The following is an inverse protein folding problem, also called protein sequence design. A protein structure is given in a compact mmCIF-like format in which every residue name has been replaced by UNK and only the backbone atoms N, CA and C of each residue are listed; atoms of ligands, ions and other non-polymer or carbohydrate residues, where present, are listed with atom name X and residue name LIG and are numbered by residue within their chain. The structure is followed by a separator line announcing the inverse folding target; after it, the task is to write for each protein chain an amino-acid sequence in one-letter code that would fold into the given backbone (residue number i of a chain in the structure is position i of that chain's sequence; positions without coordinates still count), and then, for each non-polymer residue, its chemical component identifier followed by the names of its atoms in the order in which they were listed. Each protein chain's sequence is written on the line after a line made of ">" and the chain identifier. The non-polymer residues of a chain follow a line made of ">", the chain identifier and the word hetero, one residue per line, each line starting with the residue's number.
data_IF_925527501804
#
_entry.id   IF_925527501804
#
_cell.length_a   1.000
_cell.length_b   1.000
_cell.length_c   1.000
_cell.angle_alpha   90.00
_cell.angle_beta   90.00
_cell.angle_gamma   90.00
#
_symmetry.space_group_name_H-M   'P 1'
#
loop_
_entity.id
_entity.type
_entity.pdbx_description
1 polymer ?
#
# COMPACT_ATOMS: atom_id res chain seq x y z
N UNK A 1 59.47 -17.49 -33.60
CA UNK A 1 58.59 -18.81 -34.23
C UNK A 1 57.52 -19.12 -33.18
N UNK A 2 56.22 -19.05 -33.75
CA UNK A 2 55.54 -19.85 -34.78
C UNK A 2 54.54 -20.83 -33.43
N UNK A 3 53.62 -20.75 -32.89
CA UNK A 3 52.80 -21.80 -33.04
C UNK A 3 51.54 -21.65 -32.47
N UNK A 4 50.77 -21.63 -33.51
CA UNK A 4 48.61 -21.34 -33.02
C UNK A 4 48.49 -22.54 -32.66
N UNK A 5 47.57 -22.81 -32.09
CA UNK A 5 46.40 -23.88 -31.72
C UNK A 5 45.19 -23.37 -31.80
N UNK A 6 44.36 -23.33 -32.78
CA UNK A 6 43.23 -23.24 -32.35
C UNK A 6 42.29 -24.46 -31.98
N UNK A 7 41.22 -23.95 -31.19
CA UNK A 7 40.42 -24.76 -30.84
C UNK A 7 38.30 -24.68 -30.89
N UNK A 8 37.84 -25.27 -31.40
CA UNK A 8 36.70 -25.08 -32.28
C UNK A 8 35.70 -24.98 -31.11
N UNK A 9 34.80 -24.34 -31.48
CA UNK A 9 33.61 -23.54 -31.27
C UNK A 9 32.54 -24.81 -31.54
N UNK A 10 32.00 -24.97 -30.85
CA UNK A 10 30.38 -25.95 -31.42
C UNK A 10 29.03 -25.31 -31.26
N UNK A 11 28.14 -24.91 -32.72
CA UNK A 11 26.96 -24.14 -32.49
C UNK A 11 25.59 -24.59 -31.98
N UNK A 12 25.37 -23.49 -31.51
CA UNK A 12 24.31 -24.26 -30.55
C UNK A 12 22.72 -23.47 -32.08
N UNK A 13 22.07 -24.36 -32.01
CA UNK A 13 21.24 -24.42 -32.77
C UNK A 13 20.10 -23.71 -32.69
N UNK A 14 19.21 -22.65 -33.25
CA UNK A 14 18.47 -21.32 -32.94
C UNK A 14 17.64 -21.66 -34.39
N UNK A 15 16.19 -22.40 -33.79
CA UNK A 15 15.73 -22.40 -34.57
C UNK A 15 14.48 -21.27 -34.97
N UNK A 16 14.74 -20.63 -36.06
CA UNK A 16 13.69 -19.68 -36.61
C UNK A 16 12.48 -20.05 -37.55
N UNK A 17 11.50 -19.69 -36.81
CA UNK A 17 10.06 -20.20 -37.67
C UNK A 17 10.38 -18.42 -38.53
N UNK A 18 10.46 -18.74 -39.66
CA UNK A 18 10.04 -17.84 -40.65
C UNK A 18 8.56 -17.12 -40.70
N UNK A 19 7.80 -16.54 -40.73
CA UNK A 19 6.26 -15.76 -41.31
C UNK A 19 6.62 -14.70 -42.17
N UNK A 20 6.37 -14.92 -43.43
CA UNK A 20 7.11 -14.07 -44.55
C UNK A 20 5.64 -12.34 -44.31
N UNK A 21 6.98 -11.56 -44.37
CA UNK A 21 6.45 -10.29 -44.62
C UNK A 21 5.68 -9.66 -45.97
N UNK A 22 4.59 -9.40 -46.65
CA UNK A 22 4.06 -9.04 -48.09
C UNK A 22 4.65 -7.81 -47.60
N UNK A 23 4.72 -6.81 -48.17
CA UNK A 23 4.57 -5.15 -47.87
C UNK A 23 3.27 -4.49 -48.56
N UNK A 24 3.25 -3.31 -48.33
CA UNK A 24 2.45 -2.27 -47.75
C UNK A 24 1.16 -1.56 -48.83
N UNK A 25 -0.15 -1.48 -49.03
CA UNK A 25 -1.08 -0.62 -49.00
C UNK A 25 -1.43 0.18 -48.01
N UNK A 26 -1.58 1.38 -48.43
CA UNK A 26 -2.02 2.69 -48.12
C UNK A 26 -3.42 2.85 -47.52
N UNK A 27 -4.05 2.76 -46.12
CA UNK A 27 -5.43 2.92 -45.63
C UNK A 27 -5.07 4.19 -44.88
N UNK A 28 -6.09 4.74 -45.56
CA UNK A 28 -6.48 6.30 -44.91
C UNK A 28 -7.15 6.33 -43.65
N UNK A 29 -6.96 7.47 -42.73
CA UNK A 29 -7.90 7.27 -41.80
C UNK A 29 -8.82 8.42 -41.50
N UNK A 30 -9.92 7.87 -41.65
CA UNK A 30 -11.28 8.58 -41.13
C UNK A 30 -12.33 7.27 -40.71
N UNK A 31 -12.62 8.26 -39.38
CA UNK A 31 -13.79 7.66 -38.51
C UNK A 31 -13.83 6.01 -38.25
N UNK A 32 -13.68 5.46 -37.06
CA UNK A 32 -13.70 4.07 -36.07
C UNK A 32 -14.16 4.74 -34.87
N UNK A 33 -15.47 4.61 -34.94
CA UNK A 33 -16.56 4.97 -33.19
C UNK A 33 -15.71 3.62 -32.75
N UNK A 34 -15.06 3.82 -31.51
CA UNK A 34 -14.89 3.13 -30.24
C UNK A 34 -16.70 2.55 -29.94
N UNK A 35 -16.85 1.35 -30.42
CA UNK A 35 -17.43 0.79 -29.57
C UNK A 35 -17.16 0.34 -27.75
N UNK A 36 -17.93 0.49 -27.07
CA UNK A 36 -17.37 0.23 -25.61
C UNK A 36 -17.56 -1.29 -26.11
N UNK A 37 -16.66 -2.36 -25.63
CA UNK A 37 -16.48 -3.71 -24.91
C UNK A 37 -16.99 -3.87 -23.95
N UNK A 38 -18.29 -4.12 -23.69
CA UNK A 38 -19.22 -4.67 -22.53
C UNK A 38 -18.23 -5.76 -22.12
N UNK A 39 -17.36 -5.78 -20.89
CA UNK A 39 -16.86 -6.72 -19.81
C UNK A 39 -18.04 -6.65 -18.90
N UNK A 40 -18.71 -8.01 -19.32
CA UNK A 40 -19.60 -8.45 -17.99
C UNK A 40 -18.93 -9.00 -17.22
N UNK A 41 -18.45 -7.85 -15.96
CA UNK A 41 -18.68 -7.60 -14.43
C UNK A 41 -19.57 -8.71 -13.93
N UNK A 42 -19.25 -10.15 -14.23
CA UNK A 42 -19.75 -11.15 -12.64
C UNK A 42 -19.47 -10.15 -11.53
N UNK A 43 -20.47 -10.15 -10.49
CA UNK A 43 -20.17 -9.32 -9.57
C UNK A 43 -18.90 -10.22 -8.32
N UNK A 44 -17.62 -9.55 -8.71
CA UNK A 44 -16.72 -10.02 -7.99
C UNK A 44 -17.67 -9.77 -6.29
N UNK A 45 -17.82 -10.34 -5.69
CA UNK A 45 -17.87 -10.13 -4.37
C UNK A 45 -16.19 -10.57 -3.90
N UNK A 46 -16.64 -9.21 -3.69
CA UNK A 46 -14.96 -8.86 -2.94
C UNK A 46 -14.79 -9.01 -1.73
N UNK A 47 -13.81 -10.05 -1.68
CA UNK A 47 -14.01 -10.52 -0.05
C UNK A 47 -13.01 -9.33 0.61
N UNK A 48 -14.16 -8.49 0.98
CA UNK A 48 -13.97 -6.98 1.75
C UNK A 48 -14.29 -7.69 3.27
N UNK A 49 -13.46 -8.30 3.67
CA UNK A 49 -13.33 -9.29 5.48
C UNK A 49 -13.38 -7.56 5.96
N UNK A 50 -14.86 -7.32 6.23
CA UNK A 50 -15.65 -6.89 7.04
C UNK A 50 -16.45 -7.74 7.38
N UNK A 51 -16.41 -8.10 8.68
CA UNK A 51 -17.20 -9.53 9.66
C UNK A 51 -18.87 -8.37 9.53
N UNK A 52 -19.54 -9.41 9.09
CA UNK A 52 -20.87 -9.05 8.46
C UNK A 52 -21.17 -10.66 9.96
N UNK A 53 -21.31 -9.93 10.66
CA UNK A 53 -22.65 -10.64 11.70
C UNK A 53 -23.85 -10.58 11.49
N UNK A 54 -24.17 -11.83 11.21
CA UNK A 54 -25.25 -12.22 10.39
C UNK A 54 -26.18 -11.77 11.84
N UNK A 55 -27.15 -11.15 11.31
CA UNK A 55 -28.38 -10.17 11.71
C UNK A 55 -29.27 -11.18 12.45
N UNK A 56 -29.20 -12.14 12.56
CA UNK A 56 -30.25 -13.14 13.30
C UNK A 56 -30.56 -13.62 14.98
N UNK A 57 -28.82 -12.70 15.36
CA UNK A 57 -28.72 -13.46 17.11
C UNK A 57 -29.03 -11.90 17.97
N UNK A 58 -29.18 -10.84 17.50
CA UNK A 58 -29.00 -9.44 18.12
C UNK A 58 -30.25 -9.14 18.28
N UNK A 59 -31.21 -9.67 18.56
CA UNK A 59 -32.61 -9.30 18.79
C UNK A 59 -33.06 -9.54 20.18
N UNK A 60 -31.76 -10.20 20.89
CA UNK A 60 -32.50 -9.94 22.70
C UNK A 60 -31.16 -8.79 23.45
N UNK A 61 -31.29 -7.94 23.37
CA UNK A 61 -30.57 -7.43 24.84
C UNK A 61 -29.83 -5.83 24.58
N UNK A 62 -30.36 -4.80 24.84
CA UNK A 62 -30.22 -3.55 25.31
C UNK A 62 -29.92 -2.54 24.18
N UNK A 63 -30.54 -1.74 24.13
CA UNK A 63 -30.19 -0.53 23.46
C UNK A 63 -29.43 0.57 23.16
N UNK A 64 -28.37 0.03 22.33
CA UNK A 64 -27.10 0.93 22.01
C UNK A 64 -27.28 0.69 20.54
N UNK A 65 -28.11 2.46 20.01
CA UNK A 65 -28.31 2.76 18.57
C UNK A 65 -26.60 2.93 18.51
N UNK A 66 -25.76 1.78 17.82
CA UNK A 66 -24.91 2.05 17.27
C UNK A 66 -24.82 2.93 15.73
N UNK A 67 -24.44 4.04 15.99
CA UNK A 67 -24.34 5.08 14.72
C UNK A 67 -23.57 4.82 13.38
N UNK A 68 -24.33 4.37 12.57
CA UNK A 68 -24.21 3.72 11.13
C UNK A 68 -23.08 5.08 10.61
N UNK A 69 -22.72 4.69 9.98
CA UNK A 69 -21.41 5.20 8.58
C UNK A 69 -22.24 6.42 7.88
N UNK A 70 -23.04 5.88 7.45
CA UNK A 70 -23.92 7.08 7.19
C UNK A 70 -24.64 8.07 7.93
N UNK A 71 -25.15 7.76 8.98
CA UNK A 71 -25.92 9.05 10.02
C UNK A 71 -24.30 9.94 10.00
N UNK A 72 -23.57 9.43 10.33
CA UNK A 72 -22.06 10.05 10.56
C UNK A 72 -21.73 10.61 9.93
N UNK A 73 -21.70 11.08 8.70
CA UNK A 73 -22.06 11.78 7.55
C UNK A 73 -22.71 12.36 7.03
N UNK A 74 -23.64 12.31 7.56
CA UNK A 74 -25.16 12.95 6.55
C UNK A 74 -25.37 14.07 6.97
N UNK A 75 -25.28 15.34 6.12
CA UNK A 75 -24.95 16.82 6.21
C UNK A 75 -24.12 17.29 5.89
N UNK A 76 -22.98 16.24 5.91
CA UNK A 76 -21.45 16.90 5.25
C UNK A 76 -21.01 16.42 3.90
N UNK A 77 -21.25 14.91 3.60
CA UNK A 77 -21.05 14.07 2.14
C UNK A 77 -22.09 14.13 1.27
N UNK A 78 -22.15 14.62 0.02
CA UNK A 78 -22.84 14.20 -1.01
C UNK A 78 -23.79 12.86 -0.84
N UNK A 79 -24.79 12.59 -1.24
CA UNK A 79 -26.31 12.00 -1.25
C UNK A 79 -25.35 11.12 -2.24
N UNK A 80 -25.27 11.35 -3.37
CA UNK A 80 -24.89 10.05 -4.19
C UNK A 80 -23.54 9.14 -3.71
N UNK A 81 -22.30 10.11 -2.86
CA UNK A 81 -21.29 9.50 -2.80
C UNK A 81 -21.77 8.33 -1.27
N UNK A 82 -22.68 9.11 -0.31
CA UNK A 82 -23.13 8.21 0.67
C UNK A 82 -23.60 6.69 -0.15
N UNK A 83 -24.31 6.73 -1.09
CA UNK A 83 -25.15 5.37 -1.69
C UNK A 83 -24.31 4.67 -2.05
N UNK A 84 -22.96 5.50 -2.93
CA UNK A 84 -22.17 4.66 -3.24
C UNK A 84 -21.06 3.94 -2.28
N UNK A 85 -21.21 4.30 -1.02
CA UNK A 85 -20.28 4.30 0.37
C UNK A 85 -21.42 2.83 0.75
N UNK A 86 -22.43 2.76 1.01
CA UNK A 86 -23.08 1.69 1.20
C UNK A 86 -23.52 0.54 0.14
N UNK A 87 -23.43 0.91 -0.72
CA UNK A 87 -23.56 -0.47 -2.30
C UNK A 87 -21.89 -0.98 -2.18
N UNK A 88 -20.94 -0.33 -1.40
CA UNK A 88 -19.38 -1.00 -1.29
C UNK A 88 -19.64 -1.69 -0.48
N UNK A 89 -20.51 -1.70 0.70
CA UNK A 89 -20.65 -2.56 2.01
C UNK A 89 -20.14 -1.83 3.12
N UNK A 90 -19.36 -0.45 3.10
CA UNK A 90 -19.23 0.65 4.16
C UNK A 90 -20.61 1.28 4.46
N UNK A 91 -20.86 0.52 5.79
CA UNK A 91 -22.04 0.87 6.70
C UNK A 91 -21.96 0.94 8.38
N UNK A 92 -21.10 0.19 8.67
CA UNK A 92 -20.74 0.29 10.20
C UNK A 92 -19.53 1.28 9.88
N UNK A 93 -19.43 2.30 11.28
CA UNK A 93 -18.00 2.76 11.15
C UNK A 93 -16.68 2.12 12.00
N UNK A 94 -15.94 1.96 11.78
CA UNK A 94 -14.62 1.74 11.86
C UNK A 94 -14.25 2.62 13.47
N UNK A 95 -13.29 2.55 14.18
CA UNK A 95 -13.43 3.83 15.16
C UNK A 95 -12.60 4.63 14.87
N UNK A 96 -11.41 4.77 14.14
CA UNK A 96 -10.96 5.68 14.10
C UNK A 96 -11.66 6.32 12.84
N UNK A 97 -12.74 6.47 11.57
CA UNK A 97 -13.55 6.60 11.42
C UNK A 97 -14.94 7.71 12.86
N UNK A 98 -15.18 6.88 13.10
CA UNK A 98 -15.87 7.33 14.82
C UNK A 98 -15.53 8.25 15.22
N UNK A 99 -14.07 7.90 15.56
CA UNK A 99 -13.52 9.52 16.38
C UNK A 99 -12.77 10.47 15.24
N UNK A 100 -13.02 10.19 14.18
CA UNK A 100 -11.91 11.22 13.01
C UNK A 100 -12.53 12.30 12.62
N UNK A 101 -14.12 11.91 12.02
CA UNK A 101 -14.52 12.16 11.17
C UNK A 101 -15.52 13.66 11.64
N UNK A 102 -15.81 13.24 12.99
CA UNK A 102 -16.67 15.03 13.70
C UNK A 102 -15.17 15.47 13.70
N UNK A 103 -14.00 15.87 13.80
CA UNK A 103 -12.97 16.23 13.94
C UNK A 103 -12.53 17.10 12.45
N UNK A 104 -12.72 16.17 11.72
CA UNK A 104 -12.35 16.30 9.99
C UNK A 104 -13.38 16.94 9.54
N UNK A 105 -14.50 16.75 9.34
CA UNK A 105 -15.45 17.95 9.20
C UNK A 105 -16.02 19.35 9.94
N UNK A 106 -15.45 19.59 11.04
CA UNK A 106 -15.09 20.46 12.04
C UNK A 106 -13.55 22.06 11.07
N UNK A 107 -13.65 21.42 9.82
CA UNK A 107 -12.30 21.64 9.26
C UNK A 107 -10.78 22.17 9.87
N UNK A 108 -10.50 21.04 10.88
CA UNK A 108 -9.85 21.10 11.85
C UNK A 108 -8.78 19.93 11.00
N UNK A 109 -6.99 20.31 10.96
CA UNK A 109 -6.44 19.85 11.04
C UNK A 109 -5.98 18.65 11.63
N UNK A 110 -5.39 17.23 11.22
CA UNK A 110 -5.73 16.02 12.22
C UNK A 110 -4.82 15.14 11.24
N UNK A 111 -4.21 14.71 12.66
CA UNK A 111 -3.19 13.03 12.53
C UNK A 111 -3.80 12.08 13.00
N UNK A 112 -4.00 11.50 11.57
CA UNK A 112 -5.17 9.75 11.77
C UNK A 112 -3.65 8.72 11.98
N UNK A 113 -4.09 8.02 13.07
CA UNK A 113 -2.98 7.31 14.13
C UNK A 113 -3.42 6.05 14.12
N UNK A 114 -3.91 5.10 13.26
CA UNK A 114 -4.12 3.85 13.44
C UNK A 114 -3.54 2.69 12.87
N UNK A 115 -3.63 1.46 12.98
CA UNK A 115 -3.14 0.35 12.73
C UNK A 115 -4.08 0.41 10.89
N UNK A 116 -3.05 -0.32 10.04
CA UNK A 116 -3.49 -0.81 8.84
C UNK A 116 -5.00 -1.29 8.62
N UNK A 117 -5.39 -1.54 7.89
CA UNK A 117 -6.51 -2.04 7.61
C UNK A 117 -7.81 -0.93 8.50
N UNK A 118 -7.37 -0.37 9.24
CA UNK A 118 -8.64 0.21 10.54
C UNK A 118 -9.61 1.37 9.69
N UNK A 119 -9.67 1.56 8.15
CA UNK A 119 -10.09 2.45 7.89
C UNK A 119 -9.81 3.77 7.37
N UNK A 120 -8.75 4.28 7.56
CA UNK A 120 -7.97 5.42 7.56
C UNK A 120 -8.63 6.26 6.00
N UNK A 121 -8.03 5.51 5.19
CA UNK A 121 -8.38 5.48 3.75
C UNK A 121 -9.83 6.38 3.29
N UNK A 122 -10.52 5.15 3.53
CA UNK A 122 -11.98 5.98 4.05
C UNK A 122 -12.22 7.43 4.37
N UNK A 123 -12.02 7.11 5.73
CA UNK A 123 -11.78 8.51 6.55
C UNK A 123 -11.68 9.56 5.73
N UNK A 124 -9.98 9.75 4.98
CA UNK A 124 -9.24 10.98 4.77
C UNK A 124 -10.25 11.34 3.16
N UNK A 125 -10.82 9.99 2.63
CA UNK A 125 -11.61 10.31 1.30
C UNK A 125 -12.95 11.06 1.33
N UNK A 126 -13.87 10.41 2.74
CA UNK A 126 -15.20 10.76 3.09
C UNK A 126 -14.54 12.85 2.97
N UNK A 127 -13.75 12.78 4.29
CA UNK A 127 -13.34 14.36 4.23
C UNK A 127 -13.44 15.24 2.81
N UNK A 128 -12.77 14.39 1.58
CA UNK A 128 -12.40 15.44 0.35
C UNK A 128 -13.57 15.42 -0.15
N UNK A 129 -14.41 14.32 -0.13
CA UNK A 129 -15.63 14.55 -0.96
C UNK A 129 -16.67 15.44 0.06
N UNK A 130 -16.41 15.88 1.16
CA UNK A 130 -17.50 16.66 1.69
C UNK A 130 -17.05 18.20 1.32
N UNK A 131 -15.78 18.40 0.94
CA UNK A 131 -15.66 19.45 0.51
C UNK A 131 -15.09 19.96 -0.99
N UNK A 132 -14.83 19.25 -1.74
CA UNK A 132 -14.73 19.18 -3.13
C UNK A 132 -16.07 19.59 -3.67
N UNK A 133 -15.74 20.48 -5.00
CA UNK A 133 -17.12 21.10 -5.76
C UNK A 133 -16.90 20.40 -7.37
N UNK A 134 -17.39 19.58 -7.17
CA UNK A 134 -17.86 19.02 -8.74
C UNK A 134 -17.26 19.78 -9.92
N UNK A 135 -18.46 20.65 -9.95
CA UNK A 135 -18.70 21.86 -10.95
C UNK A 135 -17.33 22.82 -11.22
N UNK A 136 -16.39 22.48 -10.00
CA UNK A 136 -15.53 23.48 -10.20
C UNK A 136 -13.74 23.01 -11.22
N UNK A 137 -13.39 23.17 -11.99
CA UNK A 137 -12.50 22.96 -13.16
C UNK A 137 -11.54 23.58 -12.26
N UNK A 138 -11.12 22.37 -11.18
CA UNK A 138 -10.08 23.17 -10.34
C UNK A 138 -9.52 22.08 -9.96
N UNK A 139 -7.79 21.43 -9.26
CA UNK A 139 -7.64 20.47 -8.23
C UNK A 139 -8.06 20.75 -7.10
N UNK A 140 -8.84 20.31 -6.51
CA UNK A 140 -8.84 21.05 -5.09
C UNK A 140 -8.77 19.75 -3.97
N UNK A 141 -8.26 18.82 -3.91
CA UNK A 141 -7.84 17.64 -3.55
C UNK A 141 -6.52 17.30 -3.60
N UNK A 142 -5.25 16.79 -2.67
CA UNK A 142 -4.24 16.33 -3.53
C UNK A 142 -3.66 14.96 -1.92
N UNK A 143 -3.62 14.12 -2.39
CA UNK A 143 -3.32 12.55 -1.45
C UNK A 143 -1.80 12.29 -2.11
N UNK A 144 -0.98 12.28 -1.01
CA UNK A 144 0.40 12.11 -1.38
C UNK A 144 0.85 10.32 -0.63
N UNK A 145 1.17 9.95 -1.72
CA UNK A 145 1.40 8.32 -0.92
C UNK A 145 2.77 7.73 -1.44
N UNK A 146 3.42 6.88 -0.56
CA UNK A 146 4.50 6.71 -0.82
C UNK A 146 4.80 5.71 -1.46
N UNK A 147 4.03 5.02 -2.32
CA UNK A 147 4.47 3.68 -3.34
C UNK A 147 2.87 4.21 -4.22
N UNK A 148 3.78 3.58 -5.69
CA UNK A 148 2.42 3.61 -6.70
C UNK A 148 1.25 2.84 -6.29
N UNK A 149 1.73 1.45 -5.84
CA UNK A 149 0.77 0.95 -5.81
C UNK A 149 -0.46 1.12 -4.79
N UNK A 150 0.03 1.65 -3.56
CA UNK A 150 -0.90 2.55 -2.59
C UNK A 150 -1.52 3.22 -3.16
N UNK A 151 -0.99 4.16 -3.84
CA UNK A 151 -1.74 5.33 -5.13
C UNK A 151 -2.38 4.35 -5.94
N UNK A 152 -2.37 3.83 -6.96
CA UNK A 152 -3.51 2.75 -7.53
C UNK A 152 -4.79 2.40 -6.26
N UNK A 153 -4.89 1.59 -5.32
CA UNK A 153 -5.20 1.42 -4.49
C UNK A 153 -5.87 2.36 -4.07
N UNK A 154 -5.82 3.56 -3.82
CA UNK A 154 -6.54 4.92 -2.97
C UNK A 154 -7.24 5.15 -4.20
N UNK A 155 -6.56 6.00 -5.83
CA UNK A 155 -7.46 6.08 -6.64
C UNK A 155 -8.76 4.80 -6.98
N UNK A 156 -8.39 3.79 -6.98
CA UNK A 156 -9.47 2.92 -6.90
C UNK A 156 -10.35 3.00 -6.08
N UNK A 157 -10.59 3.02 -4.79
CA UNK A 157 -11.45 3.54 -3.85
C UNK A 157 -11.96 4.69 -4.14
N UNK A 158 -11.32 6.06 -4.50
CA UNK A 158 -11.66 7.45 -4.93
C UNK A 158 -12.73 7.69 -5.95
N UNK A 159 -12.79 6.49 -7.16
CA UNK A 159 -13.14 6.52 -7.99
C UNK A 159 -14.09 5.63 -8.06
N UNK A 160 -14.57 4.31 -7.08
CA UNK A 160 -15.78 3.81 -6.77
C UNK A 160 -16.56 5.00 -5.86
N UNK A 161 -15.96 5.77 -5.33
CA UNK A 161 -17.05 6.52 -4.37
C UNK A 161 -17.43 7.62 -5.38
N UNK A 162 -16.63 8.10 -6.20
CA UNK A 162 -16.85 9.25 -7.18
C UNK A 162 -17.70 8.83 -8.25
N UNK A 163 -18.31 7.53 -8.48
CA UNK A 163 -19.26 7.12 -9.31
C UNK A 163 -20.24 7.06 -9.19
N UNK A 164 -21.38 7.47 -10.36
CA UNK A 164 -22.75 6.90 -10.38
C UNK A 164 -23.37 6.43 -9.80
N UNK A 165 -24.54 6.15 -8.70
CA UNK A 165 -25.00 5.23 -7.99
C UNK A 165 -25.64 4.30 -9.08
N UNK A 166 -25.72 2.92 -8.39
CA UNK A 166 -26.60 2.17 -9.96
C UNK A 166 -28.05 2.66 -10.28
N UNK A 167 -28.79 3.32 -9.28
CA UNK A 167 -30.71 3.65 -9.12
C UNK A 167 -30.72 5.42 -9.70
N UNK A 168 -29.48 5.71 -10.11
CA UNK A 168 -30.35 7.07 -9.65
C UNK A 168 -29.77 7.79 -11.07
N UNK A 169 -30.71 8.45 -11.86
CA UNK A 169 -30.39 9.37 -13.02
C UNK A 169 -29.67 10.51 -12.95
N UNK A 170 -28.47 10.86 -12.65
CA UNK A 170 -27.85 12.01 -12.30
C UNK A 170 -27.14 12.65 -13.66
N UNK A 171 -27.84 13.60 -13.81
CA UNK A 171 -27.45 14.87 -14.97
C UNK A 171 -26.62 15.63 -14.15
N UNK A 172 -26.03 15.38 -12.80
CA UNK A 172 -24.63 16.49 -12.31
C UNK A 172 -23.49 15.95 -12.45
N UNK A 173 -22.34 16.72 -12.68
CA UNK A 173 -21.05 16.81 -13.47
C UNK A 173 -20.52 15.64 -11.94
N UNK A 174 -19.75 14.81 -12.50
CA UNK A 174 -18.82 14.01 -10.84
C UNK A 174 -17.81 14.46 -10.31
N UNK A 175 -17.04 14.24 -9.36
CA UNK A 175 -15.60 14.83 -9.10
C UNK A 175 -14.73 13.11 -9.88
N UNK A 176 -13.79 13.93 -10.93
CA UNK A 176 -12.88 13.43 -11.47
C UNK A 176 -11.30 12.98 -10.55
N UNK A 177 -11.01 11.60 -10.27
CA UNK A 177 -9.91 11.14 -9.89
C UNK A 177 -9.06 10.99 -10.80
N UNK A 178 -7.71 11.68 -10.70
CA UNK A 178 -6.37 11.40 -11.64
C UNK A 178 -5.31 11.24 -10.65
N UNK A 179 -4.38 9.67 -11.04
CA UNK A 179 -3.08 9.22 -10.28
C UNK A 179 -2.12 9.48 -11.15
N UNK A 180 -1.46 10.47 -10.45
CA UNK A 180 0.04 11.03 -10.76
C UNK A 180 0.75 9.97 -10.17
N UNK A 181 1.23 8.93 -10.81
CA UNK A 181 1.92 7.62 -10.06
C UNK A 181 3.73 7.76 -10.86
N UNK A 182 3.39 7.74 -11.84
CA UNK A 182 4.73 7.67 -12.60
C UNK A 182 5.27 9.05 -13.27
N UNK A 183 6.78 9.33 -13.10
CA UNK A 183 7.18 10.55 -13.60
C UNK A 183 7.47 10.94 -15.28
N UNK A 184 7.55 9.15 -15.41
CA UNK A 184 8.13 9.14 -17.19
C UNK A 184 6.83 9.53 -17.90
N UNK A 185 5.49 9.79 -17.35
CA UNK A 185 4.54 10.19 -17.85
C UNK A 185 3.80 12.15 -18.20
N UNK A 186 4.91 12.84 -17.95
CA UNK A 186 4.96 13.79 -17.55
C UNK A 186 4.20 14.76 -18.41
N UNK A 187 4.13 14.39 -20.07
CA UNK A 187 3.42 15.37 -20.79
C UNK A 187 2.17 15.17 -21.06
N UNK A 188 1.69 13.43 -20.79
CA UNK A 188 0.56 13.90 -20.78
C UNK A 188 -0.38 14.11 -19.79
N UNK A 189 0.43 13.90 -18.24
CA UNK A 189 0.01 14.50 -17.46
C UNK A 189 -0.32 16.20 -17.49
N UNK A 190 0.74 16.86 -18.06
CA UNK A 190 0.36 17.95 -18.54
C UNK A 190 -0.60 18.53 -19.50
N UNK A 191 -0.84 17.45 -20.43
CA UNK A 191 -1.69 17.56 -21.19
C UNK A 191 -3.37 17.59 -20.92
N UNK A 192 -3.72 16.71 -19.70
CA UNK A 192 -4.73 16.38 -18.91
C UNK A 192 -4.79 17.31 -18.00
N UNK A 193 -3.69 17.53 -17.31
CA UNK A 193 -3.79 18.43 -16.14
C UNK A 193 -4.80 19.99 -16.56
N UNK A 194 -3.76 20.55 -17.97
CA UNK A 194 -4.35 21.47 -18.74
C UNK A 194 -5.83 21.89 -19.33
N UNK A 195 -6.34 20.60 -20.14
CA UNK A 195 -7.43 20.42 -20.87
C UNK A 195 -9.06 20.38 -20.01
N UNK A 196 -8.31 19.18 -19.16
CA UNK A 196 -9.50 19.48 -17.98
C UNK A 196 -8.70 18.52 -16.55
N UNK A 197 -8.47 19.66 -15.52
CA UNK A 197 -8.18 19.88 -14.49
C UNK A 197 -9.09 18.56 -13.68
N UNK A 198 -8.31 17.28 -13.08
CA UNK A 198 -9.13 16.89 -12.14
C UNK A 198 -9.41 17.70 -10.61
N UNK A 199 -10.61 16.79 -10.01
CA UNK A 199 -11.08 17.39 -8.77
C UNK A 199 -10.27 16.84 -7.69
N UNK A 200 -9.59 15.53 -8.03
CA UNK A 200 -8.95 14.46 -6.64
C UNK A 200 -7.62 14.48 -7.51
N UNK A 201 -6.41 14.71 -6.77
CA UNK A 201 -5.40 14.07 -7.54
C UNK A 201 -4.50 12.69 -6.25
N UNK A 202 -4.47 11.85 -7.07
CA UNK A 202 -3.61 10.98 -6.35
C UNK A 202 -2.08 10.80 -6.39
N UNK A 203 -0.99 11.14 -5.70
CA UNK A 203 0.62 11.20 -6.46
C UNK A 203 1.86 10.77 -5.56
N UNK A 204 2.27 9.47 -6.21
CA UNK A 204 3.50 10.01 -5.27
C UNK A 204 4.33 11.02 -5.12
N UNK A 205 5.64 10.99 -4.20
CA UNK A 205 6.31 12.36 -4.07
C UNK A 205 6.81 12.85 -5.10
N UNK A 206 7.45 11.86 -5.71
CA UNK A 206 8.71 11.74 -6.90
C UNK A 206 7.88 12.75 -8.02
N UNK A 207 6.54 12.22 -8.66
CA UNK A 207 5.43 13.09 -9.33
C UNK A 207 4.92 14.00 -9.40
N UNK A 208 4.60 14.20 -7.90
CA UNK A 208 4.13 15.42 -7.68
C UNK A 208 5.10 16.66 -7.75
N UNK A 209 6.45 16.62 -7.50
CA UNK A 209 7.34 17.27 -7.51
C UNK A 209 7.97 17.99 -8.36
N UNK A 210 8.59 16.66 -9.70
CA UNK A 210 8.34 17.45 -10.91
C UNK A 210 7.58 17.81 -11.38
N UNK A 211 6.24 17.86 -11.43
CA UNK A 211 4.78 18.51 -11.82
C UNK A 211 4.76 20.11 -11.34
N UNK A 212 5.09 20.35 -10.02
CA UNK A 212 5.57 21.60 -9.24
C UNK A 212 6.76 22.61 -9.91
N UNK A 213 8.09 21.66 -9.44
CA UNK A 213 9.37 22.33 -10.01
C UNK A 213 8.96 22.87 -11.82
N UNK A 214 8.52 22.34 -12.25
CA UNK A 214 7.73 22.31 -13.97
C UNK A 214 6.97 23.25 -14.06
N UNK A 215 6.17 24.02 -12.50
CA UNK A 215 5.19 24.83 -13.06
C UNK A 215 3.76 24.09 -13.55
N UNK A 216 3.62 22.93 -13.60
CA UNK A 216 2.37 22.28 -14.63
C UNK A 216 1.22 22.20 -13.47
N UNK A 217 1.87 21.73 -11.92
CA UNK A 217 0.80 21.87 -10.86
C UNK A 217 0.63 23.19 -10.37
N UNK A 218 -0.33 23.73 -9.95
CA UNK A 218 -0.41 24.24 -8.82
C UNK A 218 -1.26 24.12 -7.70
N UNK A 219 -0.74 24.39 -6.42
CA UNK A 219 -1.44 24.05 -5.30
C UNK A 219 -2.62 25.67 -4.60
N UNK A 220 -2.60 26.28 -5.49
CA UNK A 220 -3.16 27.56 -4.81
C UNK A 220 -5.14 27.23 -5.00
N UNK A 221 -5.67 26.01 -5.71
CA UNK A 221 -6.95 25.68 -5.46
C UNK A 221 -7.11 24.82 -5.05
N UNK A 222 -5.85 24.10 -4.41
CA UNK A 222 -6.42 23.01 -3.26
C UNK A 222 -6.85 23.22 -1.69
N UNK A 223 -7.94 22.62 -1.60
CA UNK A 223 -8.19 22.86 -0.37
C UNK A 223 -7.46 21.85 0.97
N UNK A 224 -7.54 20.42 0.98
CA UNK A 224 -7.48 19.59 1.63
C UNK A 224 -6.19 18.90 0.94
N UNK A 225 -4.72 18.55 1.15
CA UNK A 225 -3.44 17.97 1.51
C UNK A 225 -3.72 16.98 2.50
N UNK A 226 -3.77 15.48 2.08
CA UNK A 226 -4.10 14.28 2.57
C UNK A 226 -1.72 13.67 2.32
N UNK A 227 -1.35 13.15 3.29
CA UNK A 227 -0.38 12.76 3.69
C UNK A 227 -0.63 11.16 3.60
N UNK A 228 -0.93 10.14 3.23
CA UNK A 228 -0.54 9.09 3.27
C UNK A 228 0.68 8.01 3.47
N UNK A 229 0.80 7.48 4.91
CA UNK A 229 1.79 6.40 5.39
C UNK A 229 3.09 7.51 5.66
N UNK A 230 2.99 8.63 6.53
CA UNK A 230 3.29 9.22 6.81
C UNK A 230 4.88 9.43 7.23
N UNK A 231 5.29 7.95 8.57
CA UNK A 231 5.84 7.66 8.97
C UNK A 231 7.17 7.47 7.30
N UNK A 232 6.41 6.36 6.69
CA UNK A 232 7.38 6.01 5.52
C UNK A 232 8.41 7.50 4.92
N UNK A 233 7.62 8.47 4.34
CA UNK A 233 7.70 9.53 3.42
C UNK A 233 8.67 10.23 4.93
N UNK A 234 8.87 10.39 5.84
CA UNK A 234 9.51 10.97 6.67
C UNK A 234 10.82 10.54 6.99
N UNK A 235 10.37 9.22 7.07
CA UNK A 235 11.92 8.14 6.95
C UNK A 235 12.38 7.93 6.08
N UNK A 236 12.23 8.54 5.05
CA UNK A 236 13.09 8.13 3.05
C UNK A 236 13.84 9.40 3.22
N UNK A 237 15.61 9.10 3.40
CA UNK A 237 16.39 10.16 2.96
C UNK A 237 15.84 11.01 2.02
N UNK A 238 15.43 9.90 0.33
CA UNK A 238 14.95 10.96 -0.54
C UNK A 238 13.74 11.41 -0.52
N UNK A 239 12.95 11.55 -0.01
CA UNK A 239 11.77 11.82 -0.02
C UNK A 239 11.26 13.32 0.67
N UNK A 240 12.18 12.95 2.20
CA UNK A 240 11.75 14.02 3.12
C UNK A 240 12.16 15.78 2.72
N UNK A 241 12.84 15.87 1.83
CA UNK A 241 13.50 17.06 1.88
C UNK A 241 12.10 18.07 1.12
N UNK A 242 11.99 16.93 -0.14
CA UNK A 242 10.84 17.56 -1.11
C UNK A 242 9.19 17.34 -0.34
N UNK A 243 8.71 16.92 0.50
CA UNK A 243 7.82 16.68 1.34
C UNK A 243 7.95 17.95 2.52
N UNK A 244 8.90 18.49 3.04
CA UNK A 244 9.17 19.78 4.13
C UNK A 244 8.90 20.71 2.96
N UNK A 245 9.41 20.81 1.85
CA UNK A 245 9.20 21.68 0.91
C UNK A 245 8.02 21.74 0.21
N UNK A 246 6.81 20.82 0.07
CA UNK A 246 5.70 20.52 -0.42
C UNK A 246 4.42 21.32 1.01
N UNK A 247 5.10 20.54 2.14
CA UNK A 247 4.04 21.42 2.61
C UNK A 247 4.43 23.26 3.57
N UNK A 248 5.42 23.17 3.72
CA UNK A 248 5.93 24.46 3.48
C UNK A 248 5.00 25.75 2.89
N UNK A 249 5.35 24.95 1.46
CA UNK A 249 4.65 25.95 0.60
C UNK A 249 3.29 25.65 0.61
N UNK A 250 2.29 24.51 1.04
CA UNK A 250 0.97 24.45 1.54
C UNK A 250 0.31 25.45 2.60
N UNK A 251 1.34 25.47 3.45
CA UNK A 251 0.95 26.23 4.55
C UNK A 251 0.42 27.54 4.87
N UNK A 252 1.09 27.69 3.56
CA UNK A 252 0.94 29.86 3.40
C UNK A 252 -0.23 29.73 3.52
N UNK A 253 -1.75 29.49 3.33
CA UNK A 253 -2.62 29.63 3.11
C UNK A 253 -3.33 29.23 4.21
N UNK A 254 -4.29 30.18 5.19
CA UNK A 254 -5.28 29.53 6.34
C UNK A 254 -6.79 29.19 6.13
N UNK A 255 -6.83 28.70 4.97
CA UNK A 255 -8.37 28.23 4.37
C UNK A 255 -7.95 26.45 3.79
N UNK A 256 -6.83 26.00 4.16
CA UNK A 256 -6.73 24.87 3.87
C UNK A 256 -6.49 23.69 5.24
N UNK A 257 -6.78 22.33 4.54
CA UNK A 257 -7.14 21.45 5.59
C UNK A 257 -5.78 20.87 5.40
N UNK A 258 -4.93 20.23 6.43
CA UNK A 258 -3.89 18.89 6.26
C UNK A 258 -4.20 17.67 7.16
N UNK A 259 -4.33 16.81 6.40
CA UNK A 259 -4.44 15.10 7.09
C UNK A 259 -3.04 14.35 7.11
N UNK A 260 -2.71 13.98 7.77
CA UNK A 260 -1.54 13.05 8.07
C UNK A 260 -2.05 11.78 8.25
N UNK A 261 -1.76 10.82 7.46
CA UNK A 261 -2.09 9.31 7.78
C UNK A 261 -1.08 8.53 8.36
N UNK A 262 -1.14 7.56 9.23
CA UNK A 262 -0.02 6.49 9.51
C UNK A 262 -0.72 5.56 10.14
N UNK A 263 0.17 4.24 10.31
CA UNK A 263 0.18 3.07 11.68
C UNK A 263 0.92 3.92 12.21
N UNK A 264 2.00 4.36 12.40
CA UNK A 264 3.19 4.91 13.14
C UNK A 264 3.00 6.38 12.75
N UNK A 265 3.44 6.70 14.02
CA UNK A 265 3.88 8.17 14.10
C UNK A 265 4.84 8.92 13.91
N UNK A 266 5.79 9.45 13.53
CA UNK A 266 7.18 9.61 13.60
C UNK A 266 8.22 10.39 14.67
N UNK A 267 8.56 10.11 15.54
CA UNK A 267 9.11 10.81 17.13
C UNK A 267 7.54 11.16 17.73
N UNK A 268 6.63 10.26 18.05
CA UNK A 268 5.41 10.78 18.65
C UNK A 268 5.39 12.32 19.43
N UNK A 269 5.68 12.38 20.26
CA UNK A 269 5.68 13.71 20.98
C UNK A 269 6.47 14.53 20.18
N UNK A 270 6.90 14.85 19.25
CA UNK A 270 8.36 15.76 18.72
C UNK A 270 7.69 16.16 17.49
N UNK A 271 6.94 14.92 16.52
CA UNK A 271 6.02 15.13 14.98
C UNK A 271 4.64 16.09 15.37
N UNK A 272 4.28 16.29 16.39
CA UNK A 272 3.05 17.16 16.78
C UNK A 272 3.24 18.69 16.65
N UNK A 273 4.54 19.00 17.86
CA UNK A 273 5.15 20.21 17.69
C UNK A 273 6.03 20.67 16.51
N UNK A 274 6.45 19.63 16.05
CA UNK A 274 7.40 20.03 14.87
C UNK A 274 5.90 20.34 13.23
N UNK A 275 4.91 19.56 13.32
CA UNK A 275 4.06 20.12 12.50
C UNK A 275 3.09 21.62 12.73
N UNK A 276 3.05 22.28 13.97
CA UNK A 276 2.84 23.45 14.01
C UNK A 276 3.86 24.48 14.16
N UNK A 277 5.02 24.31 14.61
CA UNK A 277 6.28 24.81 14.92
C UNK A 277 6.73 25.37 13.22
N UNK A 278 6.57 24.38 11.99
CA UNK A 278 6.69 24.34 10.83
C UNK A 278 5.89 25.28 9.89
N UNK A 279 4.44 25.38 10.64
CA UNK A 279 3.38 25.63 10.26
C UNK A 279 2.74 24.63 8.90
N UNK A 280 3.05 23.37 8.96
CA UNK A 280 2.55 22.41 8.25
C UNK A 280 1.23 22.28 8.32
N UNK A 281 0.94 22.02 9.59
CA UNK A 281 -0.95 22.25 10.35
C UNK A 281 -0.78 23.65 10.71
N UNK A 282 -1.83 23.19 10.96
CA UNK A 282 -2.86 24.85 11.79
C UNK A 282 -2.26 24.59 13.74
N UNK A 283 -2.95 25.46 14.06
CA UNK A 283 -2.24 25.19 15.70
C UNK A 283 -3.38 24.32 16.40
N UNK A 284 -4.29 24.11 15.90
CA UNK A 284 -5.28 23.48 16.34
C UNK A 284 -5.80 22.22 15.86
N UNK A 285 -4.72 21.31 15.65
CA UNK A 285 -4.68 20.04 15.13
C UNK A 285 -4.71 19.14 15.76
N UNK A 286 -5.60 18.31 15.72
CA UNK A 286 -5.67 17.12 16.84
C UNK A 286 -4.78 16.12 16.25
N UNK A 287 -4.43 14.85 17.11
CA UNK A 287 -4.07 13.84 16.76
C UNK A 287 -5.00 12.83 17.59
N UNK A 288 -5.68 12.59 16.64
CA UNK A 288 -6.64 11.28 16.75
C UNK A 288 -5.71 9.68 16.68
N UNK A 289 -5.61 9.56 17.86
CA UNK A 289 -5.46 8.03 18.13
C UNK A 289 -5.95 6.89 18.71
N UNK A 290 -6.47 6.00 17.84
CA UNK A 290 -7.34 4.93 18.18
C UNK A 290 -6.18 3.98 18.81
N UNK A 291 -6.22 3.51 19.98
CA UNK A 291 -5.11 2.54 20.75
C UNK A 291 -6.11 1.10 20.45
N UNK A 292 -5.30 0.47 20.06
CA UNK A 292 -4.92 -0.87 20.40
C UNK A 292 -4.24 -1.13 21.45
N UNK A 293 -4.56 -1.58 22.51
CA UNK A 293 -3.91 -1.74 23.95
C UNK A 293 -2.86 -2.73 23.73
N UNK A 294 -2.36 -2.96 22.66
CA UNK A 294 -1.30 -3.89 22.06
C UNK A 294 -1.31 -3.07 20.48
N UNK A 295 -0.05 -3.36 19.87
CA UNK A 295 0.41 -2.74 18.40
C UNK A 295 -0.03 -3.96 17.88
N UNK A 296 0.35 -4.83 18.20
CA UNK A 296 -0.19 -6.29 17.62
C UNK A 296 -1.36 -6.94 17.70
N UNK A 297 -2.15 -7.12 16.67
CA UNK A 297 -2.85 -8.23 17.14
C UNK A 297 -2.56 -9.67 17.71
N UNK A 298 -3.48 -9.87 19.44
CA UNK A 298 -3.18 -10.58 20.15
C UNK A 298 -3.47 -12.36 19.47
N UNK A 299 -3.78 -12.24 18.45
CA UNK A 299 -4.03 -13.81 17.93
C UNK A 299 -2.50 -14.38 17.11
N UNK A 300 -1.41 -13.02 17.07
CA UNK A 300 -0.14 -13.32 16.27
C UNK A 300 0.85 -14.06 16.81
N UNK A 301 1.09 -15.51 16.37
CA UNK A 301 2.13 -16.33 17.20
C UNK A 301 3.58 -15.78 16.68
N UNK A 302 4.21 -15.39 17.23
CA UNK A 302 5.96 -14.63 17.06
C UNK A 302 6.74 -15.47 17.70
N UNK A 303 7.91 -16.02 16.55
CA UNK A 303 8.73 -17.31 16.99
C UNK A 303 10.15 -16.34 16.02
N UNK A 304 11.44 -16.95 16.70
CA UNK A 304 12.45 -16.35 16.03
C UNK A 304 13.18 -17.98 16.18
N UNK A 305 14.46 -17.93 14.83
CA UNK A 305 15.48 -18.97 15.27
C UNK A 305 16.92 -18.25 14.87
N UNK A 306 17.54 -18.64 15.71
CA UNK A 306 19.21 -18.19 15.56
C UNK A 306 19.82 -18.91 15.09
N UNK A 307 20.60 -18.60 13.80
CA UNK A 307 21.58 -19.34 12.84
C UNK A 307 22.60 -18.32 12.64
N UNK A 308 23.41 -19.14 12.19
CA UNK A 308 24.71 -18.66 10.77
C UNK A 308 24.04 -18.11 9.65
N UNK A 309 24.69 -16.90 9.45
CA UNK A 309 24.50 -15.92 8.30
C UNK A 309 23.89 -16.61 7.00
N UNK A 310 25.11 -17.98 6.73
CA UNK A 310 25.68 -18.79 5.74
C UNK A 310 24.31 -19.88 5.95
N UNK A 311 23.54 -20.33 6.84
CA UNK A 311 22.44 -20.95 6.83
C UNK A 311 20.73 -20.63 6.95
N UNK A 312 21.21 -19.08 7.12
CA UNK A 312 19.82 -18.46 6.50
C UNK A 312 18.57 -19.26 5.69
N UNK A 313 19.26 -19.48 4.20
CA UNK A 313 18.47 -20.18 3.04
C UNK A 313 18.59 -21.41 3.86
N UNK A 314 19.10 -22.19 4.02
CA UNK A 314 18.33 -23.46 4.42
C UNK A 314 17.60 -23.62 5.81
N UNK A 315 17.96 -22.79 6.79
CA UNK A 315 16.85 -22.51 7.78
C UNK A 315 15.35 -22.35 7.49
N UNK A 316 15.01 -20.90 6.56
CA UNK A 316 14.13 -20.65 6.04
C UNK A 316 13.16 -21.49 5.18
N UNK A 317 14.05 -22.69 4.21
CA UNK A 317 13.81 -23.85 3.34
C UNK A 317 13.37 -24.66 4.58
N UNK A 318 13.28 -25.11 5.80
CA UNK A 318 13.12 -26.41 6.88
C UNK A 318 11.82 -25.41 7.37
N UNK A 319 11.86 -24.16 7.94
CA UNK A 319 10.91 -23.72 8.45
C UNK A 319 9.73 -23.53 7.09
N UNK A 320 9.58 -23.55 5.79
CA UNK A 320 8.63 -23.36 5.09
C UNK A 320 7.91 -24.99 5.04
N UNK A 321 8.92 -25.84 4.89
CA UNK A 321 8.16 -26.84 4.64
C UNK A 321 7.70 -27.83 6.09
N UNK A 322 8.18 -27.40 6.90
CA UNK A 322 7.29 -27.59 8.79
C UNK A 322 6.41 -27.03 8.51
N UNK A 323 6.15 -25.84 8.39
CA UNK A 323 4.94 -25.13 8.74
C UNK A 323 3.91 -25.28 7.48
N UNK A 324 4.27 -25.28 6.51
CA UNK A 324 3.72 -25.50 5.10
C UNK A 324 2.53 -24.71 4.85
N UNK A 325 3.41 -23.51 4.87
CA UNK A 325 1.54 -22.34 4.63
C UNK A 325 1.24 -22.24 3.75
N UNK A 326 -0.27 -21.90 4.06
CA UNK A 326 -1.00 -21.98 3.01
C UNK A 326 -0.84 -20.53 1.69
N UNK A 327 -0.13 -19.92 2.42
CA UNK A 327 0.11 -18.17 2.01
C UNK A 327 1.34 -17.63 2.95
N UNK A 328 2.07 -17.34 2.29
CA UNK A 328 3.57 -16.68 3.01
C UNK A 328 4.12 -15.35 2.21
N UNK A 329 4.83 -14.50 3.37
CA UNK A 329 5.43 -13.37 2.83
C UNK A 329 7.11 -13.49 3.31
N UNK A 330 8.02 -13.40 2.96
CA UNK A 330 9.04 -13.77 2.71
C UNK A 330 10.02 -12.38 3.18
N UNK A 331 10.32 -11.32 4.41
CA UNK A 331 11.13 -9.92 3.83
C UNK A 331 12.53 -10.34 3.48
N UNK A 332 12.97 -9.61 3.17
CA UNK A 332 14.30 -9.60 2.91
C UNK A 332 14.94 -7.92 2.61
N UNK A 333 15.70 -7.82 3.19
CA UNK A 333 16.78 -6.19 3.20
C UNK A 333 16.53 -5.80 1.76
N UNK A 334 16.00 -4.24 1.34
CA UNK A 334 16.54 -3.85 0.52
C UNK A 334 18.24 -3.99 0.03
N UNK A 335 18.52 -3.85 -0.62
CA UNK A 335 19.82 -3.58 -1.85
C UNK A 335 20.90 -2.02 -1.73
N UNK A 336 21.58 -2.10 -0.96
CA UNK A 336 21.98 -1.32 -0.96
C UNK A 336 22.72 -0.57 -1.60
N UNK A 337 23.08 0.59 -1.91
CA UNK A 337 23.90 1.37 -2.90
C UNK A 337 24.81 1.03 -3.02
N UNK A 338 25.87 0.70 -2.80
CA UNK A 338 27.06 0.32 -2.78
C UNK A 338 27.04 -1.20 -3.66
N UNK A 339 26.10 -2.40 -3.03
CA UNK A 339 25.82 -3.25 -3.84
C UNK A 339 25.39 -3.42 -5.63
N UNK A 340 24.78 -2.13 -5.49
CA UNK A 340 23.66 -1.92 -6.45
C UNK A 340 25.12 -1.80 -7.50
N UNK A 341 25.74 -0.72 -7.09
CA UNK A 341 27.25 -0.24 -7.85
C UNK A 341 28.07 -1.49 -8.12
N UNK A 342 28.15 -2.33 -7.51
CA UNK A 342 29.16 -3.55 -7.60
C UNK A 342 28.45 -4.23 -8.51
N UNK A 343 27.02 -3.88 -8.89
CA UNK A 343 26.47 -5.26 -10.20
C UNK A 343 25.98 -6.49 -9.62
N UNK A 344 26.42 -6.35 -7.98
CA UNK A 344 25.46 -7.73 -7.26
C UNK A 344 24.14 -7.98 -7.62
N UNK A 345 23.71 -9.43 -7.74
CA UNK A 345 22.50 -9.91 -7.68
C UNK A 345 21.49 -9.33 -6.36
N UNK A 346 20.67 -8.93 -6.27
CA UNK A 346 19.71 -8.28 -5.33
C UNK A 346 19.26 -9.84 -4.58
N UNK A 347 19.58 -10.27 -2.88
CA UNK A 347 19.02 -11.16 -2.03
C UNK A 347 17.49 -11.31 -2.01
N UNK A 348 17.14 -10.83 -2.83
CA UNK A 348 15.63 -11.12 -3.25
C UNK A 348 15.76 -12.13 -4.58
N UNK A 349 15.84 -11.92 -5.71
CA UNK A 349 16.02 -12.71 -6.86
C UNK A 349 16.84 -13.56 -6.36
N UNK A 350 17.98 -13.71 -5.63
CA UNK A 350 19.08 -15.23 -5.35
C UNK A 350 18.27 -15.86 -4.26
N UNK A 351 17.04 -15.20 -3.54
CA UNK A 351 16.15 -16.07 -2.67
C UNK A 351 15.40 -16.91 -3.30
N UNK A 352 14.54 -15.76 -4.40
CA UNK A 352 13.88 -16.78 -5.29
C UNK A 352 14.02 -17.84 -6.09
N UNK A 353 15.36 -17.47 -6.46
CA UNK A 353 16.22 -18.54 -7.40
C UNK A 353 16.61 -19.93 -6.60
N UNK A 354 16.59 -19.67 -5.06
CA UNK A 354 17.32 -20.92 -4.39
C UNK A 354 15.72 -21.37 -3.73
N UNK A 355 14.50 -20.99 -3.66
CA UNK A 355 13.46 -21.14 -3.39
C UNK A 355 12.80 -22.31 -4.25
N UNK A 356 12.76 -21.29 -5.30
CA UNK A 356 12.40 -22.16 -7.18
C UNK A 356 13.26 -23.52 -7.35
N UNK A 357 14.55 -24.16 -7.25
CA UNK A 357 15.32 -25.08 -7.30
C UNK A 357 15.20 -25.88 -6.05
N UNK A 358 14.69 -25.47 -4.62
CA UNK A 358 15.09 -26.30 -3.44
C UNK A 358 13.40 -26.64 -2.82
N UNK A 359 12.84 -25.87 -3.20
CA UNK A 359 11.43 -25.57 -2.72
C UNK A 359 10.30 -26.74 -3.36
N UNK A 360 9.90 -27.90 -3.05
CA UNK A 360 9.27 -28.98 -3.86
C UNK A 360 7.52 -28.45 -3.56
N UNK A 361 7.19 -27.97 -2.75
CA UNK A 361 5.53 -27.83 -2.22
C UNK A 361 4.60 -26.82 -3.15
N UNK A 362 3.63 -26.97 -3.42
CA UNK A 362 2.42 -26.12 -4.23
C UNK A 362 2.20 -25.31 -4.13
N UNK A 363 3.03 -24.02 -3.57
CA UNK A 363 2.61 -22.82 -3.55
C UNK A 363 3.74 -22.05 -4.42
N UNK A 364 3.37 -20.93 -5.01
CA UNK A 364 3.88 -20.68 -6.00
C UNK A 364 4.96 -19.76 -5.52
N UNK A 365 6.36 -19.25 -5.80
CA UNK A 365 7.57 -18.49 -4.95
C UNK A 365 7.66 -17.28 -6.34
N UNK A 366 6.99 -15.75 -5.31
CA UNK A 366 6.71 -14.87 -6.21
C UNK A 366 7.99 -13.99 -5.75
N UNK A 367 8.09 -12.85 -6.80
CA UNK A 367 8.95 -12.32 -6.32
C UNK A 367 8.36 -10.68 -6.32
N UNK A 368 8.29 -9.87 -5.46
CA UNK A 368 7.80 -7.96 -5.39
C UNK A 368 9.19 -7.25 -4.62
N UNK A 369 9.92 -6.60 -5.45
CA UNK A 369 10.80 -5.63 -4.87
C UNK A 369 10.49 -4.47 -5.97
N UNK A 370 10.97 -3.33 -5.06
CA UNK A 370 10.51 -1.76 -6.09
C UNK A 370 11.92 -1.76 -7.28
N UNK A 371 12.92 -2.18 -7.24
CA UNK A 371 13.64 -2.15 -8.64
C UNK A 371 13.04 -3.04 -9.99
N UNK A 372 11.54 -3.54 -9.80
CA UNK A 372 11.10 -4.22 -10.57
C UNK A 372 10.41 -3.22 -11.23
N UNK A 373 10.26 -3.59 -12.88
CA UNK A 373 9.07 -2.73 -13.61
C UNK A 373 7.91 -2.73 -12.86
N UNK A 374 7.17 -1.76 -13.59
CA UNK A 374 5.41 -1.76 -12.97
C UNK A 374 4.91 -2.81 -13.14
N UNK A 375 4.84 -3.20 -14.85
CA UNK A 375 4.15 -4.82 -15.10
C UNK A 375 4.50 -6.01 -14.44
N UNK A 376 5.47 -6.21 -14.17
CA UNK A 376 6.28 -7.39 -13.32
C UNK A 376 5.53 -7.20 -11.76
N UNK A 377 5.53 -5.92 -11.13
CA UNK A 377 5.16 -5.93 -9.84
C UNK A 377 3.52 -6.19 -10.08
N UNK A 378 3.35 -5.58 -11.12
CA UNK A 378 1.60 -6.25 -11.38
C UNK A 378 1.12 -7.57 -11.73
N UNK A 379 2.06 -8.26 -12.37
CA UNK A 379 1.55 -9.34 -12.62
C UNK A 379 1.80 -10.18 -11.18
N UNK A 380 2.86 -10.03 -10.46
CA UNK A 380 2.87 -10.54 -9.34
C UNK A 380 1.56 -10.69 -8.31
N UNK A 381 1.35 -9.06 -8.14
CA UNK A 381 0.40 -8.64 -7.05
C UNK A 381 -0.89 -9.51 -7.67
N UNK A 382 -1.12 -9.47 -8.77
CA UNK A 382 -2.45 -10.06 -9.35
C UNK A 382 -1.95 -11.87 -9.51
N UNK A 383 -1.29 -12.35 -8.98
CA UNK A 383 -1.05 -13.82 -9.36
C UNK A 383 -1.20 -13.97 -7.30
N UNK A 384 -1.03 -13.24 -6.61
CA UNK A 384 -1.44 -13.25 -5.33
C UNK A 384 -2.46 -13.65 -5.04
N UNK A 385 -3.26 -12.10 -5.99
CA UNK A 385 -4.69 -12.10 -5.39
C UNK A 385 -5.50 -13.06 -6.41
N UNK A 386 -5.44 -13.94 -7.61
CA UNK A 386 -6.06 -14.86 -7.91
C UNK A 386 -6.80 -16.31 -7.12
N UNK A 387 -6.16 -15.94 -5.94
CA UNK A 387 -6.00 -17.00 -5.09
C UNK A 387 -5.25 -18.56 -5.29
N UNK A 388 -4.43 -18.95 -4.34
CA UNK A 388 -3.76 -19.78 -4.25
C UNK A 388 -2.71 -20.16 -3.52
N UNK A 389 -2.05 -20.88 -3.47
CA UNK A 389 -0.87 -21.15 -1.78
C UNK A 389 0.46 -20.17 -2.73
N UNK A 390 0.84 -19.29 -2.20
CA UNK A 390 1.97 -18.49 -2.42
C UNK A 390 3.38 -18.03 -1.65
N UNK A 391 4.28 -18.32 -1.38
CA UNK A 391 5.25 -17.59 -1.47
C UNK A 391 6.08 -16.39 -1.72
N UNK A 392 5.59 -15.32 -1.34
CA UNK A 392 5.78 -13.51 -1.67
C UNK A 392 7.30 -13.54 -1.49
N UNK A 393 8.44 -13.30 -2.05
CA UNK A 393 9.98 -12.74 -0.98
C UNK A 393 9.40 -11.38 -2.04
N UNK A 394 9.85 -10.49 -0.59
CA UNK A 394 9.66 -8.98 -1.11
C UNK A 394 10.46 -8.57 -0.31
N UNK A 395 10.96 -7.19 -0.56
CA UNK A 395 11.43 -6.01 0.34
C UNK A 395 10.06 -5.32 1.45
N UNK A 396 10.34 -4.37 1.80
CA UNK A 396 9.48 -3.74 3.00
C UNK A 396 8.44 -3.00 2.03
N UNK A 397 7.84 -3.10 0.84
CA UNK A 397 7.21 -2.57 -0.20
C UNK A 397 6.09 -3.22 0.15
N UNK A 398 5.90 -4.63 0.10
CA UNK A 398 4.84 -5.55 0.87
C UNK A 398 4.36 -5.40 2.05
N UNK A 399 5.25 -4.51 2.57
CA UNK A 399 4.92 -3.99 4.48
C UNK A 399 4.06 -3.13 4.44
N UNK A 400 3.72 -2.50 3.36
CA UNK A 400 3.06 -0.80 3.62
C UNK A 400 2.01 -0.88 2.76
N UNK A 401 0.92 -0.41 2.82
CA UNK A 401 0.27 0.37 1.60
C UNK A 401 -0.72 -0.70 0.53
N UNK A 402 0.07 -1.83 0.31
CA UNK A 402 -0.59 -2.73 -0.82
C UNK A 402 -1.78 -3.45 0.00
N UNK A 403 -2.32 -3.62 -0.88
CA UNK A 403 -3.57 -4.70 -0.73
C UNK A 403 -3.52 -6.40 -1.01
N UNK A 404 -2.94 -6.71 -0.10
CA UNK A 404 -2.68 -8.62 -0.32
C UNK A 404 -3.71 -9.22 0.27
N UNK A 405 -4.22 -10.11 0.04
CA UNK A 405 -5.06 -11.02 0.73
C UNK A 405 -4.47 -11.30 1.87
N UNK A 406 -4.88 -11.88 2.93
CA UNK A 406 -4.65 -12.26 4.47
C UNK A 406 -3.73 -13.10 3.80
N UNK A 407 -2.54 -13.29 4.71
CA UNK A 407 -1.77 -14.11 4.64
C UNK A 407 -0.95 -14.81 6.09
N UNK A 408 -1.26 -16.37 5.97
CA UNK A 408 -1.08 -17.26 7.15
C UNK A 408 0.12 -17.24 8.00
N UNK A 409 1.66 -16.52 7.23
CA UNK A 409 2.59 -16.68 7.64
C UNK A 409 3.74 -15.56 7.05
N UNK A 410 4.25 -14.89 7.66
CA UNK A 410 5.25 -13.78 7.58
C UNK A 410 6.42 -14.58 8.40
N UNK A 411 7.53 -14.31 7.16
CA UNK A 411 8.89 -14.44 7.57
C UNK A 411 9.82 -13.65 7.17
N UNK A 412 10.46 -13.16 8.59
CA UNK A 412 11.33 -12.22 8.73
C UNK A 412 13.24 -12.83 7.99
N UNK A 413 12.84 -13.08 7.01
CA UNK A 413 14.35 -13.62 6.49
C UNK A 413 15.76 -12.79 6.92
N UNK A 414 15.37 -11.15 6.57
CA UNK A 414 16.80 -10.13 7.26
C UNK A 414 15.48 -9.47 8.29
N UNK A 415 16.21 -9.45 9.08
CA UNK A 415 15.38 -8.72 10.35
C UNK A 415 15.04 -7.07 9.84
N UNK A 416 13.98 -6.60 10.28
CA UNK A 416 13.58 -5.54 9.84
C UNK A 416 14.60 -4.14 10.57
N UNK A 417 14.84 -3.07 10.13
CA UNK A 417 15.20 -1.89 10.77
C UNK A 417 15.10 -1.30 11.69
N UNK A 418 13.82 -1.15 12.34
CA UNK A 418 13.09 -0.25 13.07
C UNK A 418 12.02 -1.22 13.34
N UNK A 419 11.05 -1.58 14.91
CA UNK A 419 10.14 -1.91 15.68
C UNK A 419 8.85 -1.30 14.54
N UNK A 420 8.94 -0.20 14.38
CA UNK A 420 7.97 0.28 13.16
C UNK A 420 8.30 -0.52 11.86
N UNK A 421 9.13 -0.93 11.29
CA UNK A 421 8.95 -1.66 10.29
C UNK A 421 8.95 -3.03 10.45
N UNK A 422 8.90 -3.88 11.88
CA UNK A 422 8.35 -4.85 12.17
C UNK A 422 7.30 -5.17 12.19
N UNK A 423 6.62 -4.28 13.07
CA UNK A 423 5.18 -3.79 13.44
C UNK A 423 4.53 -4.00 11.95
N UNK A 424 5.05 -3.46 10.85
CA UNK A 424 3.86 -3.14 9.15
C UNK A 424 4.28 -4.52 8.39
N UNK A 425 5.44 -5.39 8.81
CA UNK A 425 5.27 -6.87 7.92
C UNK A 425 4.48 -7.81 8.91
N UNK A 426 4.30 -7.26 10.49
CA UNK A 426 3.52 -8.49 10.86
C UNK A 426 2.05 -8.25 10.72
N UNK A 427 1.99 -7.10 10.39
CA UNK A 427 0.74 -6.63 10.04
C UNK A 427 -0.06 -7.14 8.87
N UNK A 428 0.61 -7.76 8.11
CA UNK A 428 0.59 -8.34 6.86
C UNK A 428 -0.23 -9.65 7.29
N UNK A 429 -0.62 -10.26 8.34
CA UNK A 429 -1.10 -11.54 9.09
C UNK A 429 -2.03 -10.52 9.89
N UNK A 430 -3.08 -12.34 10.52
CA UNK A 430 -4.31 -11.63 11.58
C UNK A 430 -4.55 -10.35 11.79
N UNK A 431 -5.55 -10.39 10.27
CA UNK A 431 -6.52 -9.15 10.18
C UNK A 431 -7.93 -9.60 10.88
N UNK A 432 -8.51 -10.90 10.20
CA UNK A 432 -9.35 -11.48 11.04
C UNK A 432 -9.34 -11.58 12.70
N UNK A 433 -10.32 -11.06 13.00
CA UNK A 433 -10.22 -11.16 14.50
C UNK A 433 -10.63 -12.06 15.41
N UNK A 434 -11.29 -13.03 14.23
CA UNK A 434 -12.25 -14.54 14.94
C UNK A 434 -11.87 -15.33 13.85
N UNK A 435 -10.26 -15.66 13.13
CA UNK A 435 -10.23 -16.72 12.55
C UNK A 435 -9.60 -17.72 13.48
N UNK A 436 -9.70 -18.81 13.39
CA UNK A 436 -8.98 -20.00 14.24
C UNK A 436 -7.69 -20.11 13.73
N UNK A 437 -7.55 -19.82 12.68
CA UNK A 437 -5.87 -20.14 11.93
C UNK A 437 -4.92 -19.36 12.78
N UNK A 438 -3.91 -20.32 12.56
CA UNK A 438 -2.54 -19.30 13.65
C UNK A 438 -2.02 -18.78 12.60
N UNK A 439 -1.62 -17.34 12.95
CA UNK A 439 -1.18 -16.75 12.00
C UNK A 439 0.00 -16.12 12.68
N UNK A 440 1.17 -16.56 11.91
CA UNK A 440 2.70 -16.95 12.55
C UNK A 440 3.70 -15.95 11.77
N UNK A 441 4.46 -14.98 12.58
CA UNK A 441 5.71 -14.39 12.34
C UNK A 441 6.79 -14.80 12.70
N UNK A 442 7.73 -15.29 11.91
CA UNK A 442 8.76 -15.91 12.02
C UNK A 442 10.08 -15.26 12.08
N UNK A 443 10.95 -15.18 12.66
CA UNK A 443 11.97 -14.34 12.70
C UNK A 443 13.44 -15.34 12.26
N UNK A 444 14.57 -14.70 11.34
CA UNK A 444 15.28 -15.74 11.49
C UNK A 444 16.68 -14.86 11.53
N UNK A 445 17.45 -14.70 12.63
CA UNK A 445 17.81 -13.73 13.38
C UNK A 445 19.91 -15.11 13.79
N UNK A 446 20.76 -13.48 14.03
CA UNK A 446 21.87 -14.29 14.18
C UNK A 446 21.88 -14.37 15.50
N UNK A 447 22.61 -14.52 16.47
CA UNK A 447 23.03 -14.09 17.83
C UNK A 447 23.58 -12.86 18.33
N UNK A 448 23.89 -11.58 17.15
CA UNK A 448 24.06 -10.81 17.34
C UNK A 448 22.45 -9.82 16.75
N UNK A 449 21.91 -10.18 16.43
CA UNK A 449 20.76 -9.90 16.20
C UNK A 449 19.24 -9.35 17.35
N UNK A 450 19.72 -10.58 18.20
CA UNK A 450 19.08 -11.10 19.13
C UNK A 450 18.73 -9.49 20.27
N UNK A 451 19.63 -8.88 20.50
CA UNK A 451 19.32 -7.68 21.35
C UNK A 451 18.27 -6.91 20.61
N UNK A 452 18.76 -7.26 19.03
CA UNK A 452 17.73 -6.24 18.14
C UNK A 452 16.05 -6.34 18.71
N UNK A 453 16.22 -7.85 18.49
CA UNK A 453 14.40 -8.05 18.10
C UNK A 453 13.99 -8.46 19.75
N UNK A 454 14.91 -8.50 20.56
CA UNK A 454 14.26 -8.06 22.38
C UNK A 454 13.90 -6.78 22.62
N UNK A 455 14.60 -5.76 21.94
CA UNK A 455 13.88 -4.50 21.78
C UNK A 455 12.75 -3.95 21.41
N UNK A 456 13.14 -4.65 20.29
CA UNK A 456 11.60 -4.75 19.25
C UNK A 456 9.92 -5.60 20.18
N UNK A 457 10.01 -6.34 20.82
CA UNK A 457 9.32 -6.99 21.83
C UNK A 457 8.83 -5.30 22.86
N UNK A 458 10.39 -5.23 23.57
CA UNK A 458 9.76 -4.29 24.35
C UNK A 458 8.98 -2.90 24.19
N UNK A 459 9.31 -2.50 22.38
CA UNK A 459 9.15 -0.80 22.05
C UNK A 459 7.25 -1.36 21.50
N UNK A 460 7.12 -2.92 21.38
CA UNK A 460 6.11 -3.40 20.46
C UNK A 460 5.02 -4.14 21.66
N UNK A 461 5.05 -4.80 22.52
CA UNK A 461 4.74 -5.13 23.79
C UNK A 461 4.13 -6.89 23.42
N UNK A 462 4.95 -7.31 22.94
CA UNK A 462 5.19 -8.70 22.53
C UNK A 462 6.16 -9.82 22.92
N UNK A 463 6.01 -10.76 22.69
CA UNK A 463 7.29 -12.19 23.20
C UNK A 463 7.07 -12.63 21.84
N UNK A 464 8.31 -13.33 21.80
CA UNK A 464 8.43 -14.51 20.69
C UNK A 464 9.09 -15.56 21.43
N UNK A 465 8.91 -16.66 21.07
CA UNK A 465 9.13 -18.13 21.41
C UNK A 465 10.82 -18.35 20.10
N UNK A 466 11.37 -18.91 20.94
CA UNK A 466 12.89 -19.24 20.17
C UNK A 466 12.10 -21.18 19.85
N UNK A 467 12.52 -21.09 18.60
CA UNK A 467 12.68 -22.25 18.07
C UNK A 467 13.68 -22.77 17.51
N UNK A 468 13.84 -24.34 18.12
CA UNK A 468 14.88 -25.16 17.89
C UNK A 468 14.60 -25.98 16.76
N UNK A 469 15.31 -25.97 15.52
CA UNK A 469 15.36 -26.61 14.33
C UNK A 469 16.09 -27.88 14.90
N UNK A 470 15.57 -28.95 14.72
CA UNK A 470 15.74 -30.61 14.62
C UNK A 470 17.13 -30.33 13.37
N UNK A 471 18.46 -30.36 13.67
CA UNK A 471 18.79 -30.84 12.32
C UNK A 471 19.00 -32.24 12.05
N UNK A 472 18.36 -32.62 11.02
CA UNK A 472 17.70 -33.73 10.54
C UNK A 472 20.19 -33.75 10.05
N UNK A 473 20.72 -34.15 10.61
CA UNK A 473 22.54 -35.45 10.37
C UNK A 473 22.11 -36.05 9.14
#
# INVERSE_FOLDING_TARGET
>A
MAAIAISAAHPILVTRVNHKLSSPNSIDFTNRAFLPVSISLKPLRAVLSSSAVSTEELAAGTGNNSLTLRELCQGHVPEHVLRRMEETGYVLPTDIQREALPVLFSSRDCILHAQTGSGKTLTYLLLIFSLVNAQRSAVQAVIVVPTRELGMQVTKVARVLAAKPLDTDLEHKLCTVMALLDGGMLRRHKSWLKAEPPTIVVATMGSLCQLIEKHIFKLESVQVLVIDEVDFLFNSSKQVSSLKKLLASYSSCNNRQTVFASASIPQHRRFLHDCIQQKWTKSDVLHVHVNAIKPLPSCLHHRFVICGKKMKHQTLLSLIQSDAPESGIIFVAEQSEKSKKAGNAPSSTLLVDFLSNSYKGSSDVLLLEEDMNFNSRAASLLEVRQGGGYLLVSTDIAARGIDLPETTHVYNFDLPRSAVDYLHRAGRTGRKPFSDEKCTVTSIITSEELFVLQRYENELKFKSEELTLQTQC
#
